data_IF_110224288641
#
_entry.id   IF_110224288641
#
_cell.length_a   1.000
_cell.length_b   1.000
_cell.length_c   1.000
_cell.angle_alpha   90.00
_cell.angle_beta   90.00
_cell.angle_gamma   90.00
#
_symmetry.space_group_name_H-M   'P 1'
#
loop_
_entity.id
_entity.type
_entity.pdbx_description
1 polymer ?
#
# COMPACT_ATOMS: atom_id res chain seq x y z
N UNK A 1 11.45 -10.86 -0.99
CA UNK A 1 10.53 -9.89 -0.16
C UNK A 1 9.84 -9.21 -0.82
N UNK A 2 9.23 -9.00 -2.32
CA UNK A 2 8.81 -8.66 -2.93
C UNK A 2 7.64 -9.87 -3.21
N UNK A 3 8.06 -10.51 -3.70
CA UNK A 3 7.13 -12.08 -3.58
C UNK A 3 6.71 -12.48 -2.64
N UNK A 4 7.48 -12.51 -1.72
CA UNK A 4 6.45 -13.30 -0.56
C UNK A 4 5.61 -12.41 -0.10
N UNK A 5 5.49 -11.00 -0.50
CA UNK A 5 4.38 -10.26 0.17
C UNK A 5 3.23 -10.62 -0.89
N UNK A 6 3.50 -10.87 -2.15
CA UNK A 6 2.29 -10.99 -3.18
C UNK A 6 1.64 -12.56 -3.01
N UNK A 7 2.33 -13.57 -2.57
CA UNK A 7 2.20 -14.36 -2.38
C UNK A 7 1.10 -14.65 -0.80
N UNK A 8 1.63 -14.13 -0.21
CA UNK A 8 0.91 -14.38 1.26
C UNK A 8 -0.71 -13.26 0.98
N UNK A 9 -1.05 -13.08 -0.07
CA UNK A 9 -1.91 -12.34 -0.42
C UNK A 9 -3.37 -12.70 0.37
N UNK A 10 -4.33 -12.93 1.03
CA UNK A 10 -5.30 -13.63 2.04
C UNK A 10 -6.49 -14.10 1.03
N UNK A 11 -6.59 -13.35 0.12
CA UNK A 11 -7.77 -12.93 -0.45
C UNK A 11 -7.52 -13.50 -2.26
N UNK A 12 -8.25 -14.04 -3.05
CA UNK A 12 -8.55 -14.75 -4.59
C UNK A 12 -7.97 -13.31 -5.32
N UNK A 13 -7.16 -13.31 -6.31
CA UNK A 13 -7.07 -12.24 -7.48
C UNK A 13 -7.70 -12.58 -8.18
N UNK A 14 -8.25 -11.36 -8.88
CA UNK A 14 -9.52 -11.46 -10.50
C UNK A 14 -8.42 -11.47 -11.60
N UNK A 15 -8.54 -12.28 -12.19
CA UNK A 15 -7.91 -12.33 -13.89
C UNK A 15 -7.74 -11.24 -14.20
N UNK A 16 -5.91 -10.86 -14.57
CA UNK A 16 -6.07 -9.19 -15.37
C UNK A 16 -6.69 -9.14 -16.86
N UNK A 17 -7.78 -8.36 -17.23
CA UNK A 17 -7.81 -8.15 -18.68
C UNK A 17 -7.19 -6.85 -19.09
N UNK A 18 -7.33 -6.65 -20.60
CA UNK A 18 -6.83 -5.50 -21.10
C UNK A 18 -7.71 -4.31 -20.73
N UNK A 19 -9.45 -4.37 -20.29
CA UNK A 19 -9.94 -3.49 -19.52
C UNK A 19 -9.84 -3.09 -17.96
N UNK A 20 -9.11 -4.08 -17.87
CA UNK A 20 -9.11 -4.01 -16.16
C UNK A 20 -8.02 -3.91 -15.40
N UNK A 21 -6.55 -4.17 -16.31
CA UNK A 21 -5.15 -4.41 -15.79
C UNK A 21 -5.04 -4.13 -14.71
N UNK A 22 -4.51 -4.65 -13.58
CA UNK A 22 -3.92 -4.56 -11.81
C UNK A 22 -2.77 -3.35 -11.94
N UNK A 23 -2.96 -3.13 -11.25
CA UNK A 23 -2.18 -2.02 -11.52
C UNK A 23 -1.35 -2.14 -9.78
N UNK A 24 0.15 -1.88 -9.50
CA UNK A 24 0.86 -2.58 -7.96
C UNK A 24 1.82 -1.14 -7.54
N UNK A 25 1.42 -0.36 -6.77
CA UNK A 25 2.10 0.79 -6.11
C UNK A 25 2.70 0.48 -4.84
N UNK A 26 4.17 0.55 -5.87
CA UNK A 26 5.40 0.73 -5.03
C UNK A 26 6.64 1.88 -4.42
N UNK A 27 7.07 2.14 -3.62
CA UNK A 27 8.42 2.82 -3.26
C UNK A 27 9.31 3.29 -3.98
N UNK A 28 9.76 4.47 -4.06
CA UNK A 28 11.39 3.77 -5.13
C UNK A 28 12.06 2.89 -4.83
N UNK A 29 12.81 2.53 -3.47
CA UNK A 29 13.45 1.78 -2.92
C UNK A 29 13.37 0.27 -3.31
N UNK A 30 12.21 0.19 -4.47
CA UNK A 30 11.65 -0.74 -5.23
C UNK A 30 11.96 -1.22 -6.63
N UNK A 31 12.90 0.22 -6.83
CA UNK A 31 12.68 0.59 -8.34
C UNK A 31 13.89 -0.67 -8.92
N UNK A 32 14.11 -1.72 -8.94
CA UNK A 32 15.23 -2.35 -9.84
C UNK A 32 14.41 -2.88 -11.11
N UNK A 33 15.34 -3.57 -11.49
CA UNK A 33 14.87 -4.13 -12.31
C UNK A 33 13.90 -5.57 -12.67
N UNK A 34 15.14 -6.46 -11.70
CA UNK A 34 14.05 -7.76 -10.62
C UNK A 34 12.85 -7.95 -10.21
N UNK A 35 12.47 -6.29 -9.68
CA UNK A 35 11.74 -6.07 -8.88
C UNK A 35 10.16 -5.61 -10.05
N UNK A 36 10.71 -5.41 -11.29
CA UNK A 36 9.52 -4.68 -12.15
C UNK A 36 9.38 -6.03 -12.82
N UNK A 37 10.21 -6.63 -12.87
CA UNK A 37 10.18 -8.27 -13.84
C UNK A 37 9.18 -9.03 -13.07
N UNK A 38 9.51 -9.47 -11.56
CA UNK A 38 8.76 -10.10 -10.83
C UNK A 38 7.37 -9.67 -10.86
N UNK A 39 7.53 -8.09 -10.58
CA UNK A 39 5.60 -7.82 -10.47
C UNK A 39 4.86 -7.62 -11.76
N UNK A 40 6.08 -7.72 -13.44
CA UNK A 40 5.48 -8.53 -14.32
C UNK A 40 4.66 -9.86 -14.46
N UNK A 41 5.77 -10.74 -13.85
CA UNK A 41 5.62 -11.96 -14.13
C UNK A 41 4.30 -12.54 -13.16
N UNK A 42 3.90 -11.76 -11.77
CA UNK A 42 2.44 -11.55 -11.25
C UNK A 42 1.46 -11.33 -12.07
N UNK A 43 1.34 -10.61 -13.04
CA UNK A 43 0.56 -9.68 -14.01
C UNK A 43 0.35 -8.65 -13.63
N UNK A 44 0.78 -7.84 -12.76
CA UNK A 44 0.79 -6.67 -12.65
C UNK A 44 1.57 -5.44 -13.23
N UNK A 45 1.18 -4.53 -13.33
CA UNK A 45 1.47 -2.97 -14.01
C UNK A 45 2.35 -2.08 -12.86
N UNK A 46 3.59 -2.21 -12.80
CA UNK A 46 4.42 -1.51 -11.51
C UNK A 46 4.10 0.27 -12.02
N UNK A 47 4.03 0.27 -10.66
CA UNK A 47 3.46 1.96 -10.65
C UNK A 47 4.89 2.74 -9.48
N UNK A 48 6.03 2.96 -9.94
CA UNK A 48 7.28 3.02 -9.05
C UNK A 48 7.23 5.03 -9.60
N UNK A 49 6.52 5.68 -8.25
CA UNK A 49 6.87 7.15 -8.75
C UNK A 49 7.64 7.78 -7.54
N UNK A 50 8.88 8.52 -7.69
CA UNK A 50 9.39 9.35 -6.56
C UNK A 50 8.11 10.47 -6.43
N UNK A 51 8.27 10.89 -4.75
CA UNK A 51 7.48 11.81 -4.38
C UNK A 51 7.45 13.05 -5.07
N UNK A 52 8.33 13.55 -5.48
CA UNK A 52 8.32 14.72 -6.62
C UNK A 52 7.50 14.91 -7.82
N UNK A 53 7.77 13.35 -8.04
CA UNK A 53 6.85 13.16 -9.49
C UNK A 53 5.06 13.53 -8.75
N UNK A 54 4.95 13.03 -8.18
CA UNK A 54 3.71 12.57 -7.94
C UNK A 54 2.60 14.23 -7.43
N UNK A 55 3.40 15.21 -6.32
CA UNK A 55 3.42 16.17 -5.99
C UNK A 55 3.40 16.97 -7.39
N UNK A 56 4.39 17.23 -7.98
CA UNK A 56 3.99 17.74 -9.52
C UNK A 56 2.99 17.32 -10.46
N UNK A 57 2.51 15.89 -10.28
CA UNK A 57 1.36 15.41 -11.52
C UNK A 57 -0.10 15.96 -10.52
N UNK A 58 -0.21 16.19 -9.24
CA UNK A 58 -1.23 16.66 -8.49
C UNK A 58 -1.53 18.41 -8.51
N UNK A 59 -0.04 19.10 -8.99
CA UNK A 59 0.21 20.34 -9.55
C UNK A 59 -0.68 20.94 -10.73
N UNK A 60 -0.21 19.97 -11.78
CA UNK A 60 -0.29 19.92 -12.86
C UNK A 60 -2.00 19.51 -13.68
N UNK A 61 -2.72 18.77 -12.91
CA UNK A 61 -4.12 18.42 -13.47
C UNK A 61 -5.19 18.62 -12.35
N UNK A 62 -5.80 19.42 -12.73
CA UNK A 62 -7.17 19.47 -11.52
C UNK A 62 -7.97 18.05 -11.63
N UNK A 63 -7.75 17.26 -10.75
CA UNK A 63 -8.60 16.02 -10.32
C UNK A 63 -7.54 14.96 -10.30
N UNK A 64 -6.13 14.83 -10.46
CA UNK A 64 -5.39 13.78 -10.60
C UNK A 64 -5.42 13.15 -9.00
N UNK A 65 -5.84 12.27 -8.72
CA UNK A 65 -5.79 11.06 -7.91
C UNK A 65 -4.54 10.43 -7.61
N UNK A 66 -3.71 10.78 -6.45
CA UNK A 66 -2.61 9.69 -5.99
C UNK A 66 -2.81 8.13 -5.52
N UNK A 67 -2.05 7.53 -5.70
CA UNK A 67 -2.85 6.16 -6.17
C UNK A 67 -2.18 5.95 -4.68
N UNK A 68 -0.75 6.51 -4.51
CA UNK A 68 -0.60 5.99 -3.10
C UNK A 68 -1.00 6.59 -2.05
N UNK A 69 -2.23 7.58 -2.16
CA UNK A 69 -2.72 8.13 -1.02
C UNK A 69 -3.67 7.66 0.08
N UNK A 70 -4.71 6.61 -0.52
CA UNK A 70 -5.43 6.06 0.68
C UNK A 70 -4.10 5.24 1.50
N UNK A 71 -2.84 4.23 1.38
CA UNK A 71 -2.51 3.87 2.42
C UNK A 71 -1.76 5.09 3.05
N UNK A 72 -1.28 6.10 3.11
CA UNK A 72 -1.08 7.35 3.57
C UNK A 72 -2.05 7.51 4.50
N UNK A 73 -3.15 8.11 4.05
CA UNK A 73 -4.12 8.39 5.13
C UNK A 73 -4.35 7.32 5.82
N UNK A 74 -4.55 5.99 5.85
CA UNK A 74 -4.87 4.69 6.54
C UNK A 74 -3.95 4.83 7.70
N UNK A 75 -2.66 5.14 7.32
CA UNK A 75 -1.49 5.05 8.59
C UNK A 75 -1.89 6.51 9.32
N UNK A 76 -2.04 7.37 9.03
CA UNK A 76 -2.19 8.53 9.35
C UNK A 76 -3.51 8.52 10.41
N UNK A 77 -4.46 8.29 9.89
CA UNK A 77 -5.75 7.47 11.28
C UNK A 77 -5.21 7.13 12.23
N UNK A 78 -4.09 5.81 11.56
CA UNK A 78 -4.20 4.89 12.76
C UNK A 78 -3.08 5.62 14.06
N UNK A 79 -2.01 6.59 13.68
CA UNK A 79 -1.78 7.33 14.34
C UNK A 79 -2.12 8.30 15.19
N UNK A 80 -3.59 8.26 15.18
CA UNK A 80 -4.50 9.48 15.72
C UNK A 80 -4.33 8.40 17.09
N UNK A 81 -4.36 7.06 17.40
CA UNK A 81 -4.84 6.10 18.47
C UNK A 81 -3.01 6.49 19.26
N UNK A 82 -2.78 6.69 20.21
CA UNK A 82 -1.62 7.21 20.83
C UNK A 82 -1.50 5.41 21.06
N UNK A 83 -1.90 4.44 21.47
CA UNK A 83 -1.43 3.22 21.72
C UNK A 83 -1.23 1.98 20.57
N UNK A 84 -1.82 2.62 19.96
CA UNK A 84 -0.69 1.89 17.56
C UNK A 84 0.13 3.42 17.23
N UNK A 85 0.19 4.24 17.70
CA UNK A 85 1.26 4.99 16.96
C UNK A 85 2.82 4.88 17.98
N UNK A 86 2.42 4.48 19.15
CA UNK A 86 3.43 4.07 20.18
C UNK A 86 3.00 2.76 20.61
N UNK A 87 3.29 1.64 20.50
CA UNK A 87 3.43 0.23 21.26
C UNK A 87 3.87 0.31 22.96
N UNK A 88 2.65 0.91 23.42
CA UNK A 88 2.70 0.62 24.78
C UNK A 88 1.85 -0.84 25.54
N UNK A 89 1.90 -1.37 24.74
CA UNK A 89 1.47 -2.97 25.38
C UNK A 89 2.19 -3.80 25.25
N UNK A 90 3.00 -4.24 26.26
CA UNK A 90 3.68 -5.61 26.80
C UNK A 90 3.27 -6.84 26.39
N UNK A 91 2.33 -7.18 25.71
CA UNK A 91 1.69 -8.52 25.64
C UNK A 91 1.47 -8.67 23.88
N UNK A 92 1.85 -8.56 23.28
CA UNK A 92 1.47 -9.11 21.68
C UNK A 92 0.22 -9.04 21.39
N UNK A 93 -0.65 -10.19 21.98
CA UNK A 93 -2.40 -10.04 21.76
C UNK A 93 -2.96 -9.16 21.96
N UNK A 94 -2.30 -8.01 22.89
CA UNK A 94 -3.16 -6.84 23.71
C UNK A 94 -3.15 -6.34 22.07
N UNK A 95 -1.65 -5.84 21.83
CA UNK A 95 -1.13 -4.68 20.51
C UNK A 95 -2.15 -5.43 19.27
N UNK A 96 -2.54 -6.28 18.79
CA UNK A 96 -3.59 -7.07 18.01
C UNK A 96 -4.52 -6.98 18.31
N UNK A 97 -5.35 -7.36 18.82
CA UNK A 97 -6.46 -6.83 19.61
C UNK A 97 -6.92 -5.47 19.15
N UNK A 98 -6.16 -4.05 20.21
CA UNK A 98 -6.15 -2.83 19.70
C UNK A 98 -5.78 -2.36 18.18
N UNK A 99 -4.99 -2.80 17.73
CA UNK A 99 -5.12 -2.79 15.74
C UNK A 99 -6.46 -3.03 14.86
N UNK A 100 -6.98 -4.74 15.63
CA UNK A 100 -7.85 -5.13 15.23
C UNK A 100 -9.07 -3.57 15.31
N UNK A 101 -9.18 -3.32 16.44
CA UNK A 101 -10.54 -2.27 16.66
C UNK A 101 -10.24 -1.05 16.40
N UNK A 102 -8.83 -0.47 15.74
CA UNK A 102 -8.81 0.67 14.91
C UNK A 102 -8.72 0.53 13.97
N UNK A 103 -8.55 -0.72 13.46
CA UNK A 103 -8.89 -1.34 11.71
C UNK A 103 -10.90 -1.09 11.33
N UNK A 104 -11.21 -1.49 12.65
CA UNK A 104 -12.57 -1.47 12.70
C UNK A 104 -13.07 -0.13 12.81
N UNK A 105 -12.73 0.81 12.93
CA UNK A 105 -13.10 2.23 13.57
C UNK A 105 -12.67 3.23 12.19
N UNK A 106 -11.72 3.07 11.36
CA UNK A 106 -11.28 3.39 10.46
C UNK A 106 -11.39 3.43 9.07
N UNK A 107 -11.55 1.99 8.57
CA UNK A 107 -12.54 1.56 7.78
C UNK A 107 -14.14 1.80 7.33
#
# INVERSE_FOLDING_TARGET
MVEATIESIPVERPEPTEKESQGMCLDKGYDSGEVRDLVKEFGYTAHIRSRGEEAQAIKREAGFKARRWVVERTHSWMNRFRRILTRWEKKPENYLALLHFVCAIIT
#
